data_IF_221077694845
#
_entry.id   IF_221077694845
#
_cell.length_a   1.000
_cell.length_b   1.000
_cell.length_c   1.000
_cell.angle_alpha   90.00
_cell.angle_beta   90.00
_cell.angle_gamma   90.00
#
_symmetry.space_group_name_H-M   'P 1'
#
loop_
_entity.id
_entity.type
_entity.pdbx_description
1 polymer ?
#
# COMPACT_ATOMS: atom_id res chain seq x y z
N UNK A 1 35.49 -18.22 15.93
CA UNK A 1 36.99 -18.01 16.63
C UNK A 1 37.10 -17.09 17.71
N UNK A 2 36.64 -18.30 19.08
CA UNK A 2 36.01 -17.32 20.18
C UNK A 2 37.81 -16.93 21.05
N UNK A 3 37.42 -15.70 21.68
CA UNK A 3 38.57 -15.40 22.61
C UNK A 3 37.46 -15.07 24.05
N UNK A 4 38.00 -16.14 24.61
CA UNK A 4 37.57 -16.26 26.52
C UNK A 4 38.62 -15.10 26.94
N UNK A 5 38.43 -14.30 27.85
CA UNK A 5 39.36 -13.87 29.00
C UNK A 5 38.39 -13.25 30.63
N UNK A 6 38.67 -14.21 30.99
CA UNK A 6 37.82 -14.24 32.45
C UNK A 6 38.30 -13.52 33.20
N UNK A 7 37.93 -12.45 34.04
CA UNK A 7 37.66 -12.36 35.61
C UNK A 7 38.61 -11.66 36.18
N UNK A 8 38.46 -10.45 36.57
CA UNK A 8 38.32 -10.16 38.38
C UNK A 8 37.92 -8.85 38.88
N UNK A 9 36.88 -8.95 39.87
CA UNK A 9 36.20 -7.57 40.29
C UNK A 9 37.22 -6.90 41.13
N UNK A 10 36.99 -5.53 40.82
CA UNK A 10 37.80 -5.00 41.62
C UNK A 10 36.60 -3.72 42.26
N UNK A 11 36.55 -3.75 43.79
CA UNK A 11 35.52 -2.65 44.53
C UNK A 11 36.07 -1.33 44.41
N UNK A 12 34.58 -1.06 44.42
CA UNK A 12 34.46 0.54 44.34
C UNK A 12 34.87 1.38 45.45
N UNK A 13 35.34 2.59 44.68
CA UNK A 13 35.41 3.78 45.10
C UNK A 13 34.61 4.91 44.36
N UNK A 14 33.13 5.08 45.16
CA UNK A 14 32.41 6.02 44.48
C UNK A 14 32.98 7.51 44.93
N UNK A 15 33.64 8.21 44.02
CA UNK A 15 33.75 9.48 44.56
C UNK A 15 32.29 10.40 43.82
N UNK A 16 31.27 10.67 44.71
CA UNK A 16 30.29 11.17 44.79
C UNK A 16 30.65 12.68 44.24
N UNK A 17 31.13 13.16 43.23
CA UNK A 17 30.78 14.25 42.53
C UNK A 17 29.09 14.31 42.45
N UNK A 18 28.72 15.35 43.46
CA UNK A 18 27.11 15.46 42.82
C UNK A 18 27.15 16.81 41.50
N UNK A 19 27.46 15.77 40.15
CA UNK A 19 27.03 16.31 39.11
C UNK A 19 25.36 16.93 39.31
N UNK A 20 24.52 18.52 39.59
CA UNK A 20 23.96 19.01 39.43
C UNK A 20 23.25 18.35 37.96
N UNK A 21 21.80 17.35 37.50
CA UNK A 21 21.50 17.78 35.97
C UNK A 21 22.16 18.76 35.72
N UNK A 22 22.54 19.11 34.42
CA UNK A 22 21.99 20.10 33.75
C UNK A 22 21.02 20.56 33.68
N UNK A 23 20.53 21.35 33.80
CA UNK A 23 19.07 22.03 33.42
C UNK A 23 19.35 22.43 31.91
N UNK A 24 18.67 21.32 31.03
CA UNK A 24 18.49 21.82 29.56
C UNK A 24 17.28 22.69 29.87
N UNK A 25 17.77 23.95 29.81
CA UNK A 25 17.19 25.41 29.45
C UNK A 25 17.02 24.69 27.97
N UNK A 26 15.54 24.60 27.75
CA UNK A 26 15.11 24.81 26.03
C UNK A 26 15.16 26.29 26.17
N UNK A 27 15.61 27.17 25.14
CA UNK A 27 14.99 28.47 24.95
C UNK A 27 13.31 28.20 24.64
N UNK A 28 13.01 29.33 25.39
CA UNK A 28 11.57 29.26 25.00
C UNK A 28 11.25 29.30 23.39
N UNK A 29 10.65 28.04 22.93
CA UNK A 29 10.20 27.99 22.10
C UNK A 29 9.53 29.49 21.13
N UNK A 30 10.10 29.95 20.18
CA UNK A 30 10.07 31.14 19.33
C UNK A 30 8.96 30.35 18.53
N UNK A 31 7.86 30.30 19.35
CA UNK A 31 6.39 29.52 18.52
C UNK A 31 5.86 31.49 17.84
N UNK A 32 6.76 31.52 16.85
CA UNK A 32 6.47 32.98 15.69
C UNK A 32 5.06 32.36 15.40
N UNK A 33 4.19 33.10 15.43
CA UNK A 33 2.81 32.55 14.75
C UNK A 33 3.22 32.65 13.48
N UNK A 34 3.29 31.77 12.79
CA UNK A 34 3.10 31.60 11.10
C UNK A 34 2.51 32.76 10.41
N UNK A 35 2.91 33.11 9.14
CA UNK A 35 1.97 33.94 8.20
C UNK A 35 0.61 33.58 8.35
N UNK A 36 0.51 32.08 8.37
CA UNK A 36 -0.76 31.29 7.98
C UNK A 36 -1.29 31.34 9.08
N UNK A 37 -0.55 31.37 10.58
CA UNK A 37 -1.80 31.79 11.92
C UNK A 37 -2.03 32.98 12.10
N UNK A 38 -1.38 34.13 11.29
CA UNK A 38 -1.70 35.06 11.53
C UNK A 38 -2.69 35.54 10.18
N UNK A 39 -2.63 35.13 9.56
CA UNK A 39 -4.21 34.93 8.53
C UNK A 39 -5.31 34.60 8.77
N UNK A 40 -5.12 33.33 9.59
CA UNK A 40 -6.50 32.57 10.22
C UNK A 40 -6.71 33.11 11.64
N UNK A 41 -6.12 33.99 12.65
CA UNK A 41 -6.26 34.59 13.87
C UNK A 41 -7.54 35.56 13.25
N UNK A 42 -8.51 35.42 14.38
CA UNK A 42 -9.82 36.45 14.64
C UNK A 42 -10.63 35.97 13.28
N UNK A 43 -10.32 34.76 12.34
CA UNK A 43 -11.24 34.55 11.37
C UNK A 43 -12.89 33.53 11.91
N UNK A 44 -13.78 33.87 12.13
CA UNK A 44 -14.69 32.69 12.19
C UNK A 44 -15.31 31.87 11.49
N UNK A 45 -16.10 30.68 12.15
CA UNK A 45 -16.21 29.26 11.46
C UNK A 45 -16.70 29.47 9.99
N UNK A 46 -17.49 30.38 9.29
CA UNK A 46 -17.64 30.28 7.78
C UNK A 46 -16.20 30.85 7.39
N UNK A 47 -15.68 31.93 7.32
CA UNK A 47 -14.53 32.26 6.82
C UNK A 47 -13.18 31.06 7.13
N UNK A 48 -13.33 30.26 7.74
CA UNK A 48 -12.50 29.37 8.28
C UNK A 48 -12.70 28.17 6.84
N UNK A 49 -14.11 27.92 7.21
CA UNK A 49 -14.60 27.05 6.32
C UNK A 49 -14.40 27.16 4.96
N UNK A 50 -14.72 28.47 3.96
CA UNK A 50 -14.50 29.15 3.29
C UNK A 50 -12.82 29.17 2.93
N UNK A 51 -11.69 29.18 3.31
CA UNK A 51 -10.66 29.24 3.34
C UNK A 51 -9.99 27.90 3.20
N UNK A 52 -10.92 27.06 4.27
CA UNK A 52 -10.42 25.79 3.87
C UNK A 52 -10.61 24.91 2.78
N UNK A 53 -11.91 24.93 2.08
CA UNK A 53 -12.45 24.88 0.89
C UNK A 53 -11.65 24.80 -0.12
N UNK A 54 -11.74 26.52 -0.21
CA UNK A 54 -10.92 27.00 -1.37
C UNK A 54 -9.31 26.70 -1.41
N UNK A 55 -8.72 26.49 -0.40
CA UNK A 55 -7.29 25.64 -0.41
C UNK A 55 -7.00 24.32 -0.59
N UNK A 56 -8.25 23.70 -0.12
CA UNK A 56 -8.52 22.05 -0.45
C UNK A 56 -8.60 21.90 -2.32
N UNK A 57 -9.43 22.99 -2.77
CA UNK A 57 -9.75 22.68 -4.73
C UNK A 57 -8.66 22.96 -4.84
N UNK A 58 -7.39 23.83 -4.28
CA UNK A 58 -6.56 24.52 -4.72
C UNK A 58 -5.03 23.35 -4.54
N UNK A 59 -5.39 22.36 -3.84
CA UNK A 59 -4.38 21.59 -3.56
C UNK A 59 -3.18 22.17 -2.73
N UNK A 60 -3.84 23.24 -1.90
CA UNK A 60 -2.89 23.68 -1.09
C UNK A 60 -3.71 23.28 0.39
N UNK A 61 -2.71 21.73 0.27
CA UNK A 61 -3.02 21.00 2.06
C UNK A 61 -2.41 21.19 3.13
N UNK A 62 -1.50 22.43 2.97
CA UNK A 62 -1.37 23.04 4.60
C UNK A 62 -2.09 23.95 5.22
N UNK A 63 -2.34 24.77 4.11
CA UNK A 63 -3.55 25.84 4.20
C UNK A 63 -4.95 25.52 4.71
N UNK A 64 -5.18 24.07 3.44
CA UNK A 64 -6.51 23.97 4.08
C UNK A 64 -6.09 22.73 5.55
N UNK A 65 -5.54 22.14 5.75
CA UNK A 65 -5.32 21.32 7.14
C UNK A 65 -5.67 22.48 8.42
N UNK A 66 -5.02 23.33 7.88
CA UNK A 66 -4.74 24.68 9.10
C UNK A 66 -6.07 25.37 9.45
N UNK A 67 -6.54 25.90 8.20
CA UNK A 67 -8.15 26.26 8.51
C UNK A 67 -9.18 25.49 9.13
N UNK A 68 -9.32 24.53 8.35
CA UNK A 68 -10.43 23.59 9.21
C UNK A 68 -10.01 23.09 10.98
N UNK A 69 -8.65 22.26 11.13
CA UNK A 69 -8.18 22.19 11.94
C UNK A 69 -8.67 23.49 12.93
N UNK A 70 -8.09 24.58 12.56
CA UNK A 70 -8.83 26.00 13.31
C UNK A 70 -10.32 25.89 13.86
N UNK A 71 -11.07 25.99 12.87
CA UNK A 71 -12.29 25.92 12.67
C UNK A 71 -12.97 24.58 13.85
N UNK A 72 -12.54 23.47 13.40
CA UNK A 72 -13.04 22.22 14.56
C UNK A 72 -12.40 22.83 15.74
N UNK A 73 -11.28 22.80 16.32
CA UNK A 73 -10.67 23.65 17.55
C UNK A 73 -11.19 25.24 17.84
N UNK A 74 -11.14 25.87 17.35
CA UNK A 74 -12.08 27.09 18.05
C UNK A 74 -13.74 27.01 18.04
N UNK A 75 -14.16 26.63 16.87
CA UNK A 75 -15.35 26.77 17.02
C UNK A 75 -16.46 25.29 16.67
N UNK A 76 -16.26 24.57 17.63
CA UNK A 76 -16.58 23.21 18.56
C UNK A 76 -18.29 23.20 18.33
N UNK A 77 -18.95 24.40 17.94
CA UNK A 77 -20.62 23.92 17.88
C UNK A 77 -20.91 24.60 16.65
N UNK A 78 -20.18 24.83 15.78
CA UNK A 78 -20.42 25.04 14.22
C UNK A 78 -20.62 23.80 13.54
N UNK A 79 -22.01 24.03 12.63
CA UNK A 79 -22.43 23.27 11.94
C UNK A 79 -20.97 22.32 10.67
N UNK A 80 -20.25 23.40 10.70
CA UNK A 80 -19.28 22.75 9.73
C UNK A 80 -18.38 21.87 10.27
N UNK A 81 -18.13 21.85 11.79
CA UNK A 81 -16.91 21.16 12.43
C UNK A 81 -16.70 19.59 12.07
N UNK A 82 -17.90 18.84 11.64
CA UNK A 82 -18.02 17.40 10.97
C UNK A 82 -17.39 17.41 9.92
N UNK A 83 -17.55 18.17 9.06
CA UNK A 83 -16.74 18.51 7.51
C UNK A 83 -15.23 18.99 7.67
N UNK A 84 -15.28 20.06 8.74
CA UNK A 84 -13.61 20.97 9.22
C UNK A 84 -12.45 19.41 9.65
N UNK A 85 -13.30 18.61 10.18
CA UNK A 85 -12.88 17.21 11.16
C UNK A 85 -12.30 16.25 10.01
N UNK A 86 -13.19 16.02 9.09
CA UNK A 86 -13.12 15.32 7.89
C UNK A 86 -11.78 16.04 6.82
N UNK A 87 -12.04 17.04 6.71
CA UNK A 87 -11.09 18.24 5.35
C UNK A 87 -9.75 18.13 6.07
N UNK A 88 -9.54 18.45 7.39
CA UNK A 88 -8.49 18.59 7.62
C UNK A 88 -7.49 17.35 8.00
N UNK A 89 -8.33 16.14 8.66
CA UNK A 89 -7.98 15.22 8.51
C UNK A 89 -7.41 14.02 7.15
N UNK A 90 -8.31 14.77 5.82
CA UNK A 90 -7.57 14.16 4.70
C UNK A 90 -6.31 15.21 3.91
N UNK A 91 -6.54 16.49 4.54
CA UNK A 91 -5.57 17.16 3.93
C UNK A 91 -4.23 16.84 5.12
N UNK A 92 -4.12 16.68 6.12
CA UNK A 92 -3.21 16.04 6.81
C UNK A 92 -2.40 14.70 6.14
N UNK A 93 -3.79 13.64 5.56
CA UNK A 93 -3.15 12.51 5.11
C UNK A 93 -2.15 12.97 4.02
N UNK A 94 -2.92 13.85 3.18
CA UNK A 94 -1.77 14.02 1.82
C UNK A 94 -0.52 14.83 1.98
N UNK A 95 -0.61 15.48 3.01
CA UNK A 95 0.88 15.78 3.82
C UNK A 95 1.71 14.39 4.31
N UNK A 96 1.34 13.52 4.11
CA UNK A 96 2.04 12.27 5.53
C UNK A 96 1.67 12.59 6.74
N UNK A 97 0.93 13.62 7.27
CA UNK A 97 0.97 13.81 8.42
C UNK A 97 -0.03 12.90 9.78
N UNK A 98 0.02 11.54 9.21
CA UNK A 98 -0.89 10.74 9.47
C UNK A 98 -1.14 10.35 11.30
N UNK A 99 -0.32 10.99 11.82
CA UNK A 99 -0.80 11.20 13.44
C UNK A 99 -1.58 12.37 13.73
N UNK A 100 -1.93 13.45 12.81
CA UNK A 100 -2.53 14.47 12.63
C UNK A 100 -3.94 13.70 12.14
N UNK A 101 -3.27 13.43 10.95
CA UNK A 101 -4.66 12.84 10.32
C UNK A 101 -5.63 12.13 11.60
N UNK A 102 -5.09 11.14 11.97
CA UNK A 102 -5.70 10.13 13.09
C UNK A 102 -6.54 10.63 13.74
N UNK A 103 -5.70 12.07 14.71
CA UNK A 103 -6.57 12.42 15.35
C UNK A 103 -7.91 13.32 15.40
N UNK A 104 -7.70 13.82 13.82
CA UNK A 104 -9.15 14.47 13.66
C UNK A 104 -9.93 13.18 13.37
N UNK A 105 -9.74 12.24 12.20
CA UNK A 105 -10.90 11.26 12.28
C UNK A 105 -11.49 10.62 13.32
N UNK A 106 -10.23 10.69 14.67
CA UNK A 106 -11.55 9.93 15.84
C UNK A 106 -11.63 10.49 16.68
N UNK A 107 -11.96 12.31 16.53
CA UNK A 107 -12.60 13.42 16.98
C UNK A 107 -13.63 13.25 15.92
N UNK A 108 -13.81 13.33 14.63
CA UNK A 108 -15.19 12.89 14.02
C UNK A 108 -15.80 11.83 14.50
N UNK A 109 -15.36 10.68 14.66
CA UNK A 109 -16.03 9.52 14.97
C UNK A 109 -16.76 9.62 16.78
N UNK A 110 -15.98 10.31 17.21
CA UNK A 110 -16.29 10.61 18.77
C UNK A 110 -17.19 11.27 18.52
N UNK A 111 -17.75 12.52 17.78
CA UNK A 111 -18.27 13.12 17.78
C UNK A 111 -20.02 12.36 17.75
N UNK A 112 -20.05 11.22 16.65
CA UNK A 112 -21.00 10.82 16.26
C UNK A 112 -21.60 10.72 14.75
N UNK A 113 -22.81 11.01 14.26
CA UNK A 113 -23.92 11.53 13.33
C UNK A 113 -23.26 10.60 12.27
N UNK A 114 -24.07 11.06 10.78
CA UNK A 114 -24.28 10.34 9.80
C UNK A 114 -22.01 10.60 9.32
N UNK A 115 -21.49 11.28 9.47
CA UNK A 115 -20.34 11.09 8.91
C UNK A 115 -18.81 10.41 9.81
N UNK A 116 -19.71 10.00 10.88
CA UNK A 116 -18.61 9.40 11.66
C UNK A 116 -18.51 8.04 11.39
N UNK A 117 -18.73 6.82 10.58
CA UNK A 117 -18.40 5.93 9.93
C UNK A 117 -17.92 6.33 8.76
N UNK A 118 -17.43 7.31 8.02
CA UNK A 118 -16.46 7.49 7.62
C UNK A 118 -15.44 8.12 7.95
N UNK A 119 -15.35 8.15 9.37
CA UNK A 119 -14.75 8.65 10.13
C UNK A 119 -13.76 7.69 10.99
N UNK A 120 -13.97 6.55 10.76
CA UNK A 120 -13.95 5.04 11.38
C UNK A 120 -13.24 4.45 10.20
N UNK A 121 -13.60 4.94 8.91
CA UNK A 121 -12.82 4.02 7.93
C UNK A 121 -11.22 4.52 7.59
N UNK A 122 -11.33 6.46 7.98
CA UNK A 122 -9.87 7.18 7.43
C UNK A 122 -9.41 7.04 8.86
N UNK A 123 -9.58 7.18 10.29
CA UNK A 123 -8.65 6.23 11.34
C UNK A 123 -8.21 5.19 10.78
N UNK A 124 -8.73 4.39 10.51
CA UNK A 124 -8.37 2.87 10.08
C UNK A 124 -7.60 2.99 8.96
N UNK A 125 -7.57 3.46 8.02
CA UNK A 125 -6.67 3.94 6.65
C UNK A 125 -5.54 4.56 7.83
N UNK A 126 -5.50 5.46 8.43
CA UNK A 126 -4.51 6.07 9.16
C UNK A 126 -3.62 5.30 10.32
N UNK A 127 -4.44 4.29 10.40
CA UNK A 127 -3.53 3.38 12.09
C UNK A 127 -2.92 2.23 10.58
N UNK A 128 -3.22 2.04 9.38
CA UNK A 128 -2.54 1.50 8.21
C UNK A 128 -1.47 1.79 8.08
N UNK A 129 -1.16 3.09 7.28
CA UNK A 129 -0.27 4.35 7.35
C UNK A 129 0.70 4.32 8.64
N UNK A 130 0.29 4.54 9.63
CA UNK A 130 1.26 4.65 10.62
C UNK A 130 1.66 3.05 11.44
N UNK A 131 1.18 1.93 10.63
CA UNK A 131 2.01 0.66 10.85
C UNK A 131 1.73 0.01 12.29
N UNK A 132 0.16 0.70 12.14
CA UNK A 132 -0.59 0.31 13.63
C UNK A 132 -1.50 -0.75 13.07
N UNK A 133 -1.37 -1.84 12.35
CA UNK A 133 -2.05 -3.23 11.91
C UNK A 133 -3.28 -3.53 12.44
N UNK A 134 -2.70 -4.23 13.66
CA UNK A 134 -4.03 -4.57 14.73
C UNK A 134 -5.07 -3.33 14.91
N UNK A 135 -4.76 -2.23 15.27
CA UNK A 135 -5.73 -1.02 15.52
C UNK A 135 -6.40 -0.87 14.33
N UNK A 136 -5.78 -1.07 12.85
CA UNK A 136 -6.44 -1.11 12.02
C UNK A 136 -7.78 -2.01 11.68
N UNK A 137 -7.08 -3.27 11.94
CA UNK A 137 -7.92 -3.92 12.00
C UNK A 137 -9.01 -4.57 12.99
N UNK A 138 -8.99 -3.88 14.30
CA UNK A 138 -10.30 -3.73 15.26
C UNK A 138 -10.85 -2.96 14.88
N UNK A 139 -10.66 -1.48 13.97
CA UNK A 139 -11.70 -0.48 13.79
C UNK A 139 -12.81 -1.18 12.48
N UNK A 140 -12.02 -1.97 11.68
CA UNK A 140 -12.42 -2.33 10.17
C UNK A 140 -13.87 -3.35 10.93
N UNK A 141 -13.32 -4.24 11.65
CA UNK A 141 -14.21 -5.51 12.32
C UNK A 141 -14.86 -4.57 13.02
N UNK A 142 -14.84 -3.51 14.15
CA UNK A 142 -15.74 -3.02 14.60
C UNK A 142 -17.01 -1.75 13.38
N UNK A 143 -16.53 -1.93 12.53
CA UNK A 143 -17.58 -1.18 11.06
C UNK A 143 -18.16 -2.53 10.81
N UNK A 144 -17.62 -3.78 10.66
CA UNK A 144 -18.32 -4.67 10.07
C UNK A 144 -19.12 -5.64 11.19
N UNK A 145 -19.20 -4.95 12.27
CA UNK A 145 -20.17 -5.57 13.36
C UNK A 145 -21.24 -4.81 13.48
N UNK A 146 -21.38 -3.60 13.05
CA UNK A 146 -23.03 -2.55 12.91
C UNK A 146 -23.70 -3.15 12.07
N UNK A 147 -24.97 -3.38 12.96
CA UNK A 147 -26.07 -3.82 12.62
C UNK A 147 -26.57 -2.56 11.21
N UNK A 148 -27.50 -3.59 10.34
CA UNK A 148 -27.83 -2.71 8.85
C UNK A 148 -26.55 -1.84 8.15
N UNK A 149 -25.36 -2.34 8.25
CA UNK A 149 -24.19 -1.63 7.30
C UNK A 149 -24.31 -1.28 6.06
N UNK A 150 -24.70 -0.57 5.27
CA UNK A 150 -24.84 -0.76 3.49
C UNK A 150 -23.99 -1.65 2.91
N UNK A 151 -24.20 -2.40 1.81
CA UNK A 151 -23.42 -2.85 1.27
C UNK A 151 -22.55 -2.33 1.00
N UNK A 152 -22.10 -1.17 0.19
CA UNK A 152 -20.58 -0.51 -0.54
C UNK A 152 -19.97 -0.79 0.80
N UNK A 153 -20.47 -0.37 1.89
CA UNK A 153 -19.64 0.08 3.24
C UNK A 153 -18.82 -1.61 3.72
N UNK A 154 -19.96 -2.53 3.46
CA UNK A 154 -19.84 -3.80 3.59
C UNK A 154 -18.33 -4.29 3.35
N UNK A 155 -18.76 -3.74 1.51
CA UNK A 155 -17.92 -4.36 0.38
C UNK A 155 -16.42 -3.71 0.95
N UNK A 156 -16.17 -2.12 1.30
CA UNK A 156 -15.02 -1.29 1.94
C UNK A 156 -14.66 -1.97 2.79
N UNK A 157 -15.22 -2.11 3.48
CA UNK A 157 -14.55 -2.63 5.08
C UNK A 157 -13.87 -4.42 4.89
N UNK A 158 -14.55 -4.81 4.31
CA UNK A 158 -13.95 -6.22 3.67
C UNK A 158 -12.49 -6.21 2.95
N UNK A 159 -12.78 -5.37 2.11
CA UNK A 159 -11.59 -5.48 1.06
C UNK A 159 -10.45 -4.87 1.70
N UNK A 160 -10.74 -3.36 2.49
CA UNK A 160 -9.67 -3.48 3.48
C UNK A 160 -9.46 -4.13 4.47
N UNK A 161 -9.77 -5.02 5.06
CA UNK A 161 -9.13 -5.44 6.63
C UNK A 161 -8.81 -6.87 5.53
N UNK A 162 -8.77 -7.24 4.39
CA UNK A 162 -8.31 -7.94 3.72
C UNK A 162 -6.93 -7.89 3.31
N UNK A 163 -6.52 -6.50 2.81
CA UNK A 163 -5.26 -5.93 3.06
C UNK A 163 -4.87 -6.08 4.27
N UNK A 164 -5.43 -5.44 5.37
CA UNK A 164 -4.33 -5.32 6.98
C UNK A 164 -4.18 -6.74 7.16
N UNK A 165 -5.29 -7.66 6.86
CA UNK A 165 -4.22 -9.37 7.57
C UNK A 165 -3.37 -9.97 7.04
N UNK A 166 -3.41 -9.25 5.23
CA UNK A 166 -2.11 -9.77 4.52
C UNK A 166 -1.00 -8.96 4.92
N UNK A 167 -0.97 -7.94 5.51
CA UNK A 167 0.19 -7.22 6.12
C UNK A 167 0.80 -7.86 6.78
N UNK A 168 -0.30 -8.23 8.19
CA UNK A 168 -0.15 -8.92 9.58
C UNK A 168 0.60 -10.43 8.96
N UNK A 169 0.67 -10.43 7.98
CA UNK A 169 1.22 -12.40 7.42
C UNK A 169 0.21 -13.28 8.03
N UNK A 170 -1.16 -12.79 7.68
CA UNK A 170 -2.16 -13.52 8.01
C UNK A 170 -2.72 -13.98 6.92
N UNK A 171 -2.02 -14.93 5.90
CA UNK A 171 -2.67 -14.93 4.27
C UNK A 171 -3.72 -15.67 3.85
N UNK A 172 -4.08 -16.78 4.77
CA UNK A 172 -5.05 -17.48 4.80
C UNK A 172 -6.61 -17.00 4.96
N UNK A 173 -6.72 -15.74 5.96
CA UNK A 173 -7.52 -15.24 6.74
C UNK A 173 -7.73 -13.72 5.43
N UNK A 174 -6.45 -13.12 4.80
CA UNK A 174 -6.82 -12.11 3.84
C UNK A 174 -7.61 -12.52 2.71
N UNK A 175 -7.41 -13.94 2.53
CA UNK A 175 -7.86 -14.52 1.42
C UNK A 175 -9.13 -14.99 1.37
N UNK A 176 -9.88 -15.49 2.42
CA UNK A 176 -11.20 -15.65 2.82
C UNK A 176 -11.76 -14.28 3.27
N UNK A 177 -11.37 -13.05 3.92
CA UNK A 177 -12.32 -12.24 3.96
C UNK A 177 -12.15 -11.28 2.24
N UNK A 178 -11.21 -11.22 1.68
CA UNK A 178 -11.09 -10.51 0.27
C UNK A 178 -11.90 -11.39 -0.48
N UNK A 179 -11.96 -12.74 -0.49
CA UNK A 179 -13.59 -13.32 -1.06
C UNK A 179 -14.85 -12.95 -1.10
N UNK A 180 -14.67 -12.92 0.61
CA UNK A 180 -16.13 -12.39 1.18
C UNK A 180 -16.25 -11.11 0.74
N UNK A 181 -15.49 -9.92 0.14
CA UNK A 181 -15.93 -8.34 -0.06
C UNK A 181 -16.41 -8.90 -1.47
N UNK A 182 -15.73 -9.72 -2.32
CA UNK A 182 -16.19 -10.05 -4.10
C UNK A 182 -17.78 -10.48 -3.85
N UNK A 183 -17.78 -11.74 -3.16
CA UNK A 183 -19.19 -12.20 -2.70
C UNK A 183 -20.46 -11.24 -2.36
N UNK A 184 -19.63 -10.51 -1.52
CA UNK A 184 -20.73 -9.26 -1.05
C UNK A 184 -20.81 -7.98 -2.21
N UNK A 185 -20.26 -7.94 -3.01
CA UNK A 185 -20.08 -6.94 -4.47
C UNK A 185 -20.93 -7.63 -4.90
N UNK A 186 -21.02 -9.06 -5.34
CA UNK A 186 -21.52 -9.59 -6.01
C UNK A 186 -23.21 -9.43 -5.88
N UNK A 187 -23.44 -9.82 -4.72
CA UNK A 187 -24.95 -10.21 -4.10
C UNK A 187 -25.56 -8.48 -4.44
N UNK A 188 -25.00 -7.58 -3.77
CA UNK A 188 -25.35 -6.10 -4.10
C UNK A 188 -25.66 -5.39 -5.07
N UNK A 189 -24.82 -5.92 -6.11
CA UNK A 189 -24.94 -5.28 -7.63
C UNK A 189 -26.02 -6.16 -8.38
N UNK A 190 -26.68 -7.11 -7.65
CA UNK A 190 -28.21 -7.88 -8.57
C UNK A 190 -29.11 -6.44 -8.17
N UNK A 191 -28.94 -5.41 -7.16
CA UNK A 191 -30.24 -4.91 -6.38
C UNK A 191 -30.21 -3.35 -6.65
N UNK A 192 -28.30 -3.37 -6.68
CA UNK A 192 -27.70 -1.65 -6.57
C UNK A 192 -26.69 -1.72 -7.84
N UNK A 193 -26.25 -0.18 -7.71
CA UNK A 193 -25.14 -0.10 -8.57
C UNK A 193 -24.09 0.69 -7.56
N UNK A 194 -23.23 -0.17 -7.41
CA UNK A 194 -22.34 0.28 -6.42
C UNK A 194 -20.66 0.66 -7.14
N UNK A 195 -19.92 1.29 -6.93
CA UNK A 195 -18.54 1.70 -6.98
C UNK A 195 -17.76 0.15 -6.83
N UNK A 196 -17.29 0.16 -7.96
CA UNK A 196 -16.35 -1.20 -8.41
C UNK A 196 -15.19 -0.93 -7.35
N UNK A 197 -14.56 0.24 -7.35
CA UNK A 197 -13.31 0.70 -6.40
C UNK A 197 -12.88 -0.57 -5.41
N UNK A 198 -13.66 -0.46 -4.28
CA UNK A 198 -13.48 -1.41 -3.17
C UNK A 198 -13.37 -3.45 -3.94
N UNK A 199 -14.10 -4.02 -5.01
CA UNK A 199 -14.08 -4.86 -5.04
C UNK A 199 -12.65 -4.91 -6.23
N UNK A 200 -12.66 -4.00 -6.89
CA UNK A 200 -11.13 -3.99 -7.91
C UNK A 200 -10.12 -4.24 -7.07
N UNK A 201 -9.72 -3.68 -5.41
CA UNK A 201 -9.14 -3.57 -5.02
C UNK A 201 -8.75 -5.48 -4.11
N UNK A 202 -10.30 -5.69 -3.48
CA UNK A 202 -10.43 -7.11 -3.40
C UNK A 202 -9.53 -8.12 -4.07
N UNK A 203 -9.92 -7.78 -5.85
CA UNK A 203 -8.97 -9.14 -6.66
C UNK A 203 -7.86 -8.40 -6.86
N UNK A 204 -7.39 -7.31 -6.75
CA UNK A 204 -5.94 -6.36 -7.20
C UNK A 204 -5.23 -7.33 -5.96
N UNK A 205 -5.36 -7.40 -4.63
CA UNK A 205 -4.81 -8.30 -3.42
C UNK A 205 -5.05 -9.76 -3.10
N UNK A 206 -5.95 -10.14 -4.01
CA UNK A 206 -5.69 -11.94 -4.06
C UNK A 206 -5.00 -12.32 -5.09
N UNK A 207 -4.35 -10.77 -6.40
CA UNK A 207 -3.26 -11.39 -6.98
C UNK A 207 -2.25 -11.14 -6.28
N UNK A 208 -1.81 -10.61 -6.01
CA UNK A 208 -0.26 -10.27 -4.53
C UNK A 208 -0.71 -11.28 -3.96
N UNK A 209 -1.38 -11.81 -2.83
CA UNK A 209 -1.96 -13.12 -2.60
C UNK A 209 -0.78 -14.26 -3.51
N UNK A 210 -1.55 -14.50 -4.54
CA UNK A 210 -0.60 -15.06 -5.61
C UNK A 210 0.69 -15.21 -5.98
N UNK A 211 1.00 -13.69 -6.43
CA UNK A 211 2.24 -13.13 -6.80
C UNK A 211 3.02 -13.61 -5.38
N UNK A 212 3.22 -13.49 -4.37
CA UNK A 212 3.53 -13.64 -2.93
C UNK A 212 4.02 -14.92 -2.88
N UNK A 213 2.99 -16.03 -3.23
CA UNK A 213 3.10 -17.19 -3.15
C UNK A 213 4.26 -17.72 -4.27
N UNK A 214 3.77 -17.41 -5.96
CA UNK A 214 4.99 -17.12 -7.02
C UNK A 214 6.47 -17.15 -6.89
N UNK A 215 6.73 -15.99 -6.00
CA UNK A 215 7.98 -15.21 -5.86
C UNK A 215 8.66 -16.59 -4.47
N UNK A 216 7.67 -16.57 -3.46
CA UNK A 216 8.37 -17.90 -2.83
C UNK A 216 8.00 -19.57 -2.98
N UNK A 217 7.53 -19.42 -4.58
CA UNK A 217 8.11 -20.85 -4.30
C UNK A 217 9.38 -21.83 -5.01
N UNK A 218 9.86 -22.71 -4.66
CA UNK A 218 11.47 -22.76 -5.14
C UNK A 218 11.25 -23.09 -6.17
N UNK A 219 12.43 -22.91 -6.83
CA UNK A 219 12.99 -23.24 -8.50
C UNK A 219 14.68 -23.41 -8.49
N UNK A 220 15.27 -25.07 -8.07
CA UNK A 220 16.77 -25.07 -7.94
C UNK A 220 16.84 -26.56 -8.64
N UNK A 221 17.29 -25.99 -9.88
CA UNK A 221 17.92 -27.02 -10.85
C UNK A 221 19.23 -27.74 -10.39
N UNK A 222 20.06 -27.17 -9.31
CA UNK A 222 21.03 -28.09 -8.60
C UNK A 222 20.89 -29.17 -7.58
N UNK A 223 19.43 -28.89 -7.41
CA UNK A 223 19.06 -29.95 -6.21
C UNK A 223 17.80 -30.46 -6.95
N UNK A 224 17.27 -30.27 -7.57
CA UNK A 224 15.76 -30.51 -8.13
C UNK A 224 16.30 -32.15 -9.05
N UNK A 225 16.00 -33.36 -9.27
CA UNK A 225 16.11 -34.20 -10.51
C UNK A 225 14.90 -33.78 -11.72
N UNK A 226 15.25 -34.53 -12.76
CA UNK A 226 14.29 -33.31 -13.86
C UNK A 226 12.83 -33.46 -13.61
N UNK A 227 12.08 -34.12 -13.02
CA UNK A 227 10.66 -34.45 -12.44
C UNK A 227 10.31 -33.70 -11.66
N UNK A 228 10.75 -33.52 -10.52
CA UNK A 228 10.64 -32.12 -9.35
C UNK A 228 11.01 -31.28 -9.92
N UNK A 229 11.92 -30.67 -11.06
CA UNK A 229 12.21 -28.90 -11.45
C UNK A 229 10.85 -28.87 -12.23
N UNK A 230 10.58 -30.34 -13.44
CA UNK A 230 9.10 -30.05 -13.81
C UNK A 230 8.26 -29.32 -13.17
N UNK A 231 8.18 -30.05 -12.04
CA UNK A 231 7.32 -29.89 -11.05
C UNK A 231 7.24 -28.68 -10.36
N UNK A 232 8.27 -27.91 -9.85
CA UNK A 232 8.49 -26.85 -9.63
C UNK A 232 7.70 -25.52 -10.80
N UNK A 233 8.70 -25.99 -11.62
CA UNK A 233 8.34 -25.15 -13.21
C UNK A 233 6.95 -24.90 -13.49
N UNK A 234 5.69 -26.02 -13.42
CA UNK A 234 4.55 -26.67 -13.77
C UNK A 234 3.85 -25.31 -12.00
N UNK A 235 4.26 -25.66 -11.02
CA UNK A 235 3.87 -25.02 -10.02
C UNK A 235 3.83 -23.67 -10.18
N UNK A 236 5.22 -23.04 -10.82
CA UNK A 236 5.50 -21.53 -10.58
C UNK A 236 4.43 -20.99 -12.14
N UNK A 237 4.27 -21.74 -12.82
CA UNK A 237 3.15 -21.28 -13.98
C UNK A 237 1.90 -21.23 -13.63
N UNK A 238 1.56 -22.33 -12.61
CA UNK A 238 0.02 -22.19 -12.18
C UNK A 238 -0.13 -21.16 -11.34
N UNK A 239 0.65 -20.98 -10.77
CA UNK A 239 1.12 -19.50 -9.52
C UNK A 239 0.18 -18.00 -10.71
N UNK A 240 1.49 -17.94 -11.47
CA UNK A 240 1.75 -16.91 -12.18
C UNK A 240 0.13 -16.80 -12.86
N UNK A 241 -0.24 -18.05 -13.56
CA UNK A 241 -1.85 -17.85 -14.15
C UNK A 241 -2.67 -17.29 -13.42
N UNK A 242 -2.89 -17.91 -12.02
CA UNK A 242 -3.84 -17.73 -11.28
C UNK A 242 -3.48 -15.97 -10.70
N UNK A 243 -2.43 -15.25 -10.58
CA UNK A 243 -2.60 -14.38 -10.42
C UNK A 243 -2.92 -13.28 -11.20
N UNK A 244 -2.29 -13.74 -12.50
CA UNK A 244 -2.86 -12.97 -13.82
C UNK A 244 -4.30 -12.70 -13.80
N UNK A 245 -5.00 -14.01 -13.82
CA UNK A 245 -6.68 -13.97 -13.70
C UNK A 245 -7.13 -13.02 -12.44
N UNK A 246 -6.25 -12.56 -11.57
CA UNK A 246 -6.91 -12.27 -10.12
C UNK A 246 -6.93 -10.42 -10.78
N UNK A 247 -5.45 -10.41 -11.59
CA UNK A 247 -5.12 -9.07 -11.50
C UNK A 247 -6.21 -8.29 -13.08
N UNK A 248 -5.98 -9.30 -14.21
CA UNK A 248 -7.02 -9.04 -15.04
C UNK A 248 -8.74 -8.88 -14.78
N UNK A 249 -9.02 -9.46 -13.54
CA UNK A 249 -10.72 -9.53 -13.14
C UNK A 249 -10.54 -7.95 -12.03
N UNK A 250 -9.37 -7.80 -11.58
CA UNK A 250 -8.98 -6.05 -10.95
C UNK A 250 -9.65 -5.30 -12.56
N UNK A 251 -9.06 -5.20 -13.61
CA UNK A 251 -9.19 -4.55 -14.53
C UNK A 251 -10.65 -4.20 -15.14
N UNK A 252 -11.47 -5.74 -15.68
CA UNK A 252 -12.50 -5.78 -15.56
C UNK A 252 -13.55 -5.00 -15.05
N UNK A 253 -13.10 -4.97 -13.54
CA UNK A 253 -14.38 -4.41 -12.88
C UNK A 253 -14.40 -2.41 -13.36
N UNK A 254 -13.46 -2.42 -14.05
CA UNK A 254 -13.29 -0.60 -14.36
C UNK A 254 -12.77 0.79 -13.51
N UNK A 255 -12.18 0.10 -12.36
CA UNK A 255 -11.83 1.35 -11.45
C UNK A 255 -10.16 1.42 -12.19
N UNK A 256 -10.39 2.60 -12.67
CA UNK A 256 -8.87 3.10 -13.29
C UNK A 256 -7.23 2.76 -12.51
N UNK A 257 -7.44 3.30 -11.11
CA UNK A 257 -6.54 3.57 -10.87
C UNK A 257 -5.80 1.69 -10.32
N UNK A 258 -6.90 0.64 -9.61
CA UNK A 258 -6.81 -0.59 -10.09
C UNK A 258 -6.53 -1.13 -11.08
N UNK A 259 -6.72 -0.74 -12.15
CA UNK A 259 -6.92 -1.06 -12.93
C UNK A 259 -5.05 -1.09 -13.69
N UNK A 260 -4.62 0.32 -13.24
CA UNK A 260 -3.46 0.56 -13.90
C UNK A 260 -2.41 -0.28 -13.01
N UNK A 261 -2.72 -0.10 -11.62
CA UNK A 261 -2.29 -0.65 -11.09
C UNK A 261 -2.00 -2.55 -11.05
N UNK A 262 -2.87 -3.06 -11.40
CA UNK A 262 -2.73 -4.12 -11.79
C UNK A 262 -2.11 -4.94 -13.23
N UNK A 263 -2.36 -3.84 -13.93
CA UNK A 263 -1.82 -3.94 -15.12
C UNK A 263 -0.58 -4.05 -15.15
N UNK A 264 0.49 -3.08 -14.20
CA UNK A 264 1.55 -3.02 -13.90
C UNK A 264 2.17 -4.06 -13.22
N UNK A 265 1.39 -4.50 -12.06
CA UNK A 265 2.02 -5.97 -11.21
C UNK A 265 1.99 -7.89 -12.27
N UNK A 266 1.22 -7.42 -13.59
CA UNK A 266 0.76 -8.12 -14.90
C UNK A 266 2.71 -7.98 -15.19
N UNK A 267 2.75 -7.27 -15.70
CA UNK A 267 4.30 -6.84 -16.36
C UNK A 267 5.64 -7.40 -15.24
N UNK A 268 5.54 -6.81 -14.11
CA UNK A 268 6.41 -7.43 -13.15
C UNK A 268 6.08 -8.92 -12.57
N UNK A 269 4.94 -9.48 -12.95
CA UNK A 269 4.74 -10.97 -12.17
C UNK A 269 5.40 -11.50 -13.64
N UNK A 270 5.67 -11.36 -14.65
CA UNK A 270 6.44 -12.02 -16.19
C UNK A 270 7.62 -11.91 -15.88
N UNK A 271 8.66 -10.64 -15.98
CA UNK A 271 9.54 -10.29 -15.72
C UNK A 271 10.49 -10.92 -14.65
N UNK A 272 9.65 -10.47 -13.41
CA UNK A 272 9.61 -11.75 -11.98
C UNK A 272 10.54 -13.20 -12.61
N UNK A 273 9.54 -14.08 -13.13
CA UNK A 273 9.35 -15.50 -13.24
C UNK A 273 11.29 -15.16 -14.19
N UNK A 274 11.00 -14.16 -15.38
CA UNK A 274 12.11 -14.51 -16.09
C UNK A 274 13.23 -14.42 -15.39
N UNK A 275 13.27 -13.43 -14.90
CA UNK A 275 14.46 -13.30 -13.55
C UNK A 275 14.94 -14.58 -12.93
N UNK A 276 13.91 -15.44 -12.02
CA UNK A 276 14.32 -16.42 -11.16
C UNK A 276 14.58 -17.41 -12.03
N UNK A 277 14.31 -17.58 -13.06
CA UNK A 277 14.84 -18.53 -13.90
C UNK A 277 16.35 -18.07 -14.38
N UNK A 278 17.18 -17.17 -15.21
CA UNK A 278 17.79 -16.96 -15.18
C UNK A 278 18.80 -17.00 -14.17
N UNK A 279 18.83 -16.28 -13.11
CA UNK A 279 18.99 -16.23 -11.88
C UNK A 279 19.29 -17.44 -10.84
N UNK A 280 18.59 -18.87 -11.93
CA UNK A 280 18.45 -19.98 -11.28
C UNK A 280 19.73 -20.47 -11.35
N UNK A 281 20.33 -21.51 -10.30
CA UNK A 281 21.60 -22.33 -10.06
C UNK A 281 21.62 -23.11 -11.37
N UNK A 282 22.94 -23.50 -11.64
CA UNK A 282 23.00 -24.41 -13.01
C UNK A 282 22.49 -25.75 -12.37
N UNK A 283 22.31 -26.39 -13.42
CA UNK A 283 22.21 -28.25 -13.04
C UNK A 283 23.39 -28.47 -13.09
N UNK A 284 23.60 -29.86 -11.82
CA UNK A 284 24.83 -30.08 -11.48
C UNK A 284 25.68 -31.47 -12.98
N UNK A 285 26.52 -31.27 -12.43
CA UNK A 285 27.73 -31.94 -13.68
C UNK A 285 27.81 -31.65 -15.09
N UNK A 286 27.44 -29.75 -15.49
CA UNK A 286 27.84 -29.43 -16.45
C UNK A 286 28.92 -28.45 -16.53
N UNK A 287 30.01 -28.93 -17.95
CA UNK A 287 31.54 -28.29 -17.93
C UNK A 287 30.97 -26.67 -18.13
N UNK A 288 32.13 -26.10 -18.72
CA UNK A 288 31.88 -24.36 -18.21
C UNK A 288 31.23 -24.38 -19.81
N UNK A 289 31.68 -24.83 -21.26
CA UNK A 289 30.96 -25.20 -22.52
C UNK A 289 29.82 -25.45 -22.15
N UNK A 290 29.39 -26.13 -21.65
CA UNK A 290 28.13 -26.79 -21.13
C UNK A 290 26.89 -25.81 -20.82
N UNK A 291 27.69 -24.97 -19.37
CA UNK A 291 27.21 -24.33 -18.92
C UNK A 291 26.61 -22.71 -19.52
N UNK A 292 27.90 -22.09 -20.43
CA UNK A 292 27.19 -21.07 -20.96
C UNK A 292 26.36 -21.95 -22.36
N UNK A 293 25.96 -22.65 -23.15
CA UNK A 293 25.28 -23.08 -23.75
C UNK A 293 23.61 -23.22 -23.29
N UNK A 294 23.90 -23.67 -22.04
CA UNK A 294 22.64 -24.32 -21.30
C UNK A 294 22.11 -22.41 -21.08
N UNK A 295 22.90 -21.83 -20.88
CA UNK A 295 22.35 -20.04 -20.36
C UNK A 295 22.08 -19.44 -21.88
N UNK A 296 22.36 -19.47 -22.37
CA UNK A 296 21.93 -19.22 -24.33
C UNK A 296 21.09 -19.76 -24.44
N UNK A 297 20.35 -21.31 -24.13
CA UNK A 297 19.42 -21.99 -24.90
C UNK A 297 18.36 -21.54 -23.54
N UNK A 298 18.44 -21.19 -22.17
CA UNK A 298 17.34 -20.45 -21.45
C UNK A 298 17.68 -19.38 -21.15
N UNK A 299 18.39 -18.28 -22.01
CA UNK A 299 17.88 -16.56 -22.69
C UNK A 299 17.09 -16.62 -23.64
N UNK A 300 17.25 -17.27 -24.63
CA UNK A 300 16.15 -17.74 -25.84
C UNK A 300 15.08 -17.93 -25.47
N UNK A 301 14.78 -19.19 -24.81
CA UNK A 301 13.46 -19.77 -24.14
C UNK A 301 12.18 -18.32 -23.25
N UNK A 302 13.28 -18.18 -22.20
CA UNK A 302 12.50 -16.82 -21.64
C UNK A 302 11.79 -15.53 -22.42
N UNK A 303 12.83 -15.33 -23.63
CA UNK A 303 12.48 -14.25 -24.34
C UNK A 303 10.88 -13.99 -24.51
N UNK A 304 9.93 -14.87 -24.26
CA UNK A 304 8.57 -14.68 -24.27
C UNK A 304 8.00 -14.66 -23.49
N UNK A 305 8.76 -14.65 -21.79
CA UNK A 305 8.08 -13.79 -20.62
C UNK A 305 8.42 -12.34 -20.81
N UNK A 306 9.99 -12.20 -21.45
CA UNK A 306 10.30 -10.63 -21.86
C UNK A 306 9.24 -9.80 -22.73
N UNK A 307 8.90 -10.45 -23.65
CA UNK A 307 7.92 -9.60 -24.34
C UNK A 307 6.34 -9.67 -24.07
N UNK A 308 5.80 -10.61 -23.15
CA UNK A 308 4.92 -9.88 -22.42
C UNK A 308 4.93 -9.44 -21.34
N UNK A 309 5.75 -9.07 -20.66
CA UNK A 309 6.04 -8.05 -19.39
C UNK A 309 6.25 -6.65 -20.25
N UNK A 310 6.98 -6.72 -21.37
CA UNK A 310 7.03 -5.21 -21.80
C UNK A 310 5.32 -4.88 -22.69
N UNK A 311 5.21 -5.94 -23.05
CA UNK A 311 3.22 -5.79 -23.39
C UNK A 311 2.38 -4.98 -22.81
N UNK A 312 2.54 -6.01 -21.09
CA UNK A 312 1.94 -5.44 -20.28
C UNK A 312 2.38 -4.26 -19.60
N UNK A 313 3.09 -3.63 -19.54
CA UNK A 313 4.00 -2.15 -19.11
C UNK A 313 3.46 -1.33 -20.49
N UNK A 314 3.57 -1.51 -21.71
CA UNK A 314 3.36 -0.58 -22.78
C UNK A 314 1.69 -0.48 -22.37
N UNK A 315 0.55 -1.32 -22.26
CA UNK A 315 -0.57 -1.16 -22.31
C UNK A 315 -1.22 -0.24 -20.94
N UNK A 316 -0.18 -0.76 -19.92
CA UNK A 316 -0.33 -0.01 -18.49
C UNK A 316 -0.07 1.50 -18.82
N UNK A 317 1.00 1.81 -19.43
CA UNK A 317 1.39 3.22 -19.51
C UNK A 317 0.00 3.71 -20.06
N UNK A 318 -0.44 3.14 -21.84
CA UNK A 318 -1.49 3.37 -22.48
C UNK A 318 -2.80 4.17 -21.70
N UNK A 319 -3.15 3.00 -20.74
CA UNK A 319 -4.15 2.88 -20.02
C UNK A 319 -4.13 4.61 -19.46
N UNK A 320 -3.11 4.85 -18.41
CA UNK A 320 -2.88 5.73 -17.74
C UNK A 320 -3.04 6.78 -18.11
N UNK A 321 -2.21 6.89 -19.36
CA UNK A 321 -2.56 8.44 -20.15
C UNK A 321 -3.56 8.53 -20.12
N UNK A 322 -4.66 7.31 -20.81
CA UNK A 322 -5.88 8.00 -21.46
C UNK A 322 -6.53 8.03 -20.02
N UNK A 323 -6.80 7.50 -18.59
CA UNK A 323 -7.18 7.65 -17.70
C UNK A 323 -6.83 8.78 -17.36
N UNK A 324 -5.93 9.82 -17.52
CA UNK A 324 -5.50 10.65 -16.71
C UNK A 324 -4.93 10.11 -14.99
N UNK A 325 -3.95 9.20 -14.99
CA UNK A 325 -3.82 8.63 -13.72
C UNK A 325 -2.65 8.73 -14.41
N UNK A 326 -2.29 10.25 -13.14
CA UNK A 326 -0.89 10.04 -13.06
C UNK A 326 -0.22 10.36 -11.79
N UNK A 327 -0.55 10.42 -10.91
CA UNK A 327 -0.17 9.87 -9.24
C UNK A 327 -0.39 8.76 -8.60
N UNK A 328 0.39 7.86 -9.27
CA UNK A 328 0.46 6.32 -9.27
C UNK A 328 1.55 6.08 -9.40
N UNK A 329 2.88 5.56 -8.25
CA UNK A 329 4.13 5.51 -7.84
C UNK A 329 4.53 4.19 -8.99
N UNK A 330 3.67 3.31 -9.46
CA UNK A 330 4.22 2.54 -10.73
C UNK A 330 3.99 2.91 -11.80
N UNK A 331 3.88 4.44 -12.63
CA UNK A 331 4.01 4.73 -13.76
C UNK A 331 5.84 4.74 -13.69
N UNK A 332 6.19 5.31 -12.98
CA UNK A 332 7.94 5.47 -12.88
C UNK A 332 7.96 4.38 -13.28
N UNK A 333 7.90 3.46 -12.46
CA UNK A 333 8.42 2.04 -12.16
C UNK A 333 8.07 1.55 -13.64
N UNK A 334 7.16 1.09 -14.13
CA UNK A 334 6.56 1.14 -15.21
C UNK A 334 7.42 1.33 -16.98
N UNK A 335 7.54 2.83 -16.66
CA UNK A 335 8.69 3.24 -17.56
C UNK A 335 9.82 2.52 -17.50
N UNK A 336 10.67 2.48 -16.47
CA UNK A 336 11.97 2.56 -16.38
C UNK A 336 12.17 0.58 -16.01
N UNK A 337 11.30 0.07 -15.78
CA UNK A 337 10.91 -1.73 -16.51
C UNK A 337 10.86 -1.47 -17.66
N UNK A 338 10.21 -0.84 -18.89
CA UNK A 338 10.04 -1.32 -19.97
C UNK A 338 11.44 -1.02 -20.63
N UNK A 339 12.04 -0.16 -20.67
CA UNK A 339 13.23 0.07 -20.92
C UNK A 339 14.32 -0.02 -20.85
N UNK A 340 14.37 -1.08 -19.04
CA UNK A 340 15.24 -1.70 -19.18
C UNK A 340 15.41 -3.30 -19.85
N UNK A 341 14.17 -3.93 -19.91
CA UNK A 341 13.80 -4.95 -21.09
C UNK A 341 13.91 -4.69 -22.42
N UNK A 342 13.51 -3.48 -22.98
CA UNK A 342 13.85 -3.28 -24.19
C UNK A 342 15.52 -3.19 -24.66
N UNK A 343 16.37 -2.65 -23.64
CA UNK A 343 17.90 -2.57 -23.29
C UNK A 343 18.37 -4.19 -23.25
N UNK A 344 17.88 -5.28 -22.58
CA UNK A 344 18.11 -6.27 -22.38
C UNK A 344 17.39 -7.03 -23.92
N UNK A 345 16.77 -7.21 -24.49
CA UNK A 345 16.60 -7.76 -25.44
C UNK A 345 17.49 -7.60 -26.73
N UNK A 346 17.76 -6.28 -26.90
CA UNK A 346 18.53 -5.45 -27.50
C UNK A 346 20.09 -6.13 -27.98
N UNK A 347 20.47 -6.21 -26.74
CA UNK A 347 22.03 -7.08 -26.16
C UNK A 347 22.08 -7.98 -26.29
N UNK A 348 20.59 -8.92 -25.99
CA UNK A 348 20.60 -10.47 -26.87
C UNK A 348 20.57 -10.68 -28.32
N UNK A 349 20.72 -9.67 -28.99
CA UNK A 349 20.48 -9.66 -30.63
C UNK A 349 21.65 -9.82 -31.10
#
# INVERSE_FOLDING_TARGET
MRRLLLVAPALLLACATSRRPASVTFPPDATGRTALDAELAGKNDEELNAIGTAAASAGDDRRAAAAFAALADRHPSSPHVAAALLGAGAAYARLDEWRLALERFRALEARGGPEALEGTFRAAEAHYRLDDLPAAHAALEGILARPALPAAERVRALAQRGVVELEQGRADAAEATLRAALAAHEAASATERLDPAAAAQARFYLGELRRGALLAAPLDPSRAGAEALAAELERKADLLLAAQEEYFAAIRLGDERWAVAAGYRVGELYDALRAQLLDAPLPPGLDPAEAEQYRAELRREVRVLAAKAMTAYEETLDLARRAGVDDVRFLSDAEASLERLRATIAAEE
#
